data_IF_754221190180
#
_entry.id   IF_754221190180
#
_cell.length_a   1.000
_cell.length_b   1.000
_cell.length_c   1.000
_cell.angle_alpha   90.00
_cell.angle_beta   90.00
_cell.angle_gamma   90.00
#
_symmetry.space_group_name_H-M   'P 1'
#
loop_
_entity.id
_entity.type
_entity.pdbx_description
1 polymer ?
#
# COMPACT_ATOMS: atom_id res chain seq x y z
N UNK A 1 -7.08 -5.98 -5.41
CA UNK A 1 -6.51 -4.55 -5.37
C UNK A 1 -8.69 -4.03 -5.50
N UNK A 2 -8.72 -2.86 -4.36
CA UNK A 2 -10.17 -2.67 -5.09
C UNK A 2 -10.24 -1.35 -5.41
N UNK A 3 -10.48 -0.28 -6.25
CA UNK A 3 -10.25 0.98 -7.02
C UNK A 3 -11.26 1.79 -5.85
N UNK A 4 -10.19 2.24 -5.94
CA UNK A 4 -10.91 3.67 -4.76
C UNK A 4 -10.00 4.93 -5.30
N UNK A 5 -11.50 5.73 -5.93
CA UNK A 5 -10.93 7.33 -6.33
C UNK A 5 -10.76 8.13 -5.21
N UNK A 6 -11.08 7.85 -4.36
CA UNK A 6 -10.35 8.92 -2.96
C UNK A 6 -8.97 8.13 -2.28
N UNK A 7 -8.36 7.28 -2.73
CA UNK A 7 -7.40 6.98 -1.94
C UNK A 7 -6.17 7.46 -2.67
N UNK A 8 -5.32 8.05 -2.17
CA UNK A 8 -4.03 8.69 -2.17
C UNK A 8 -2.56 7.61 -2.33
N UNK A 9 -2.53 6.14 -1.95
CA UNK A 9 -2.19 5.22 -1.74
C UNK A 9 -2.73 3.65 -1.65
N UNK A 10 -1.87 2.96 -2.10
CA UNK A 10 -2.60 1.61 -2.05
C UNK A 10 -1.84 0.64 -0.99
N UNK A 11 -2.56 0.03 -0.31
CA UNK A 11 -1.79 -1.54 0.32
C UNK A 11 -1.46 -2.45 -0.26
N UNK A 12 -0.38 -3.23 -0.06
CA UNK A 12 -0.02 -4.40 -0.44
C UNK A 12 0.85 -5.04 0.21
N UNK A 13 0.19 -6.72 0.44
CA UNK A 13 1.05 -7.69 1.22
C UNK A 13 1.83 -7.82 0.78
N UNK A 14 2.43 -7.91 -0.48
CA UNK A 14 3.89 -8.73 -1.50
C UNK A 14 4.41 -8.14 -0.79
N UNK A 15 5.76 -7.95 -0.22
CA UNK A 15 6.81 -6.69 -0.07
C UNK A 15 7.72 -7.08 -0.91
N UNK A 16 7.78 -8.43 -1.09
CA UNK A 16 8.78 -8.66 -2.57
C UNK A 16 9.01 -7.84 -4.52
N UNK A 17 7.11 -7.46 -4.45
CA UNK A 17 6.84 -6.39 -5.50
C UNK A 17 7.52 -5.02 -5.17
N UNK A 18 8.04 -4.96 -3.89
CA UNK A 18 8.54 -3.25 -4.04
C UNK A 18 9.70 -3.62 -5.13
N UNK A 19 10.04 -2.26 -5.47
CA UNK A 19 10.89 -1.89 -6.41
C UNK A 19 11.63 -0.79 -5.64
N UNK A 20 11.27 0.10 -4.61
CA UNK A 20 12.02 0.55 -3.24
C UNK A 20 11.28 0.36 -2.37
N UNK A 21 11.59 0.04 -1.18
CA UNK A 21 10.95 -0.10 0.16
C UNK A 21 11.51 0.72 1.51
N UNK A 22 10.69 1.44 1.78
CA UNK A 22 11.40 2.37 3.71
C UNK A 22 10.19 1.80 4.27
N UNK A 23 10.96 1.56 5.81
CA UNK A 23 10.53 1.19 6.86
C UNK A 23 9.70 2.06 6.92
N UNK A 24 8.32 2.67 7.72
CA UNK A 24 7.36 3.27 8.11
C UNK A 24 5.84 3.19 8.79
N UNK A 25 6.18 3.57 9.90
CA UNK A 25 4.69 2.82 10.70
C UNK A 25 3.71 4.28 10.89
N UNK A 26 2.68 3.91 10.07
CA UNK A 26 1.34 5.11 9.99
C UNK A 26 0.66 4.24 10.74
N UNK A 27 -0.62 4.87 11.00
CA UNK A 27 -2.01 4.50 11.53
C UNK A 27 -2.44 4.29 10.18
N UNK A 28 -3.27 3.06 9.51
CA UNK A 28 -4.32 2.72 8.94
C UNK A 28 -5.76 2.69 9.79
N UNK A 29 -6.56 3.87 9.52
CA UNK A 29 -7.65 3.21 10.31
C UNK A 29 -8.74 2.32 9.09
N UNK A 30 -9.13 1.30 9.51
CA UNK A 30 -10.11 0.22 8.68
C UNK A 30 -11.50 0.86 8.77
N UNK A 31 -12.32 -0.01 7.90
CA UNK A 31 -13.96 0.37 7.89
C UNK A 31 -14.33 0.55 9.27
N UNK A 32 -14.24 -0.56 9.78
CA UNK A 32 -14.90 -1.38 11.56
C UNK A 32 -13.96 -0.40 12.37
N UNK A 33 -13.65 1.09 12.11
CA UNK A 33 -13.10 2.23 13.23
C UNK A 33 -11.63 1.39 13.66
N UNK A 34 -11.04 -0.06 13.74
CA UNK A 34 -9.67 -0.28 14.14
C UNK A 34 -8.84 0.12 13.45
N UNK A 35 -7.40 0.19 14.10
CA UNK A 35 -6.53 0.91 13.61
C UNK A 35 -5.17 -0.25 13.24
N UNK A 36 -4.63 -0.62 12.14
CA UNK A 36 -3.65 -1.57 12.15
C UNK A 36 -2.71 -0.51 11.74
N UNK A 37 -1.38 -0.83 11.55
CA UNK A 37 -0.02 -0.24 11.63
C UNK A 37 0.58 -0.83 10.35
N UNK A 38 1.23 0.49 8.99
CA UNK A 38 1.81 -0.07 8.42
C UNK A 38 2.95 -0.26 8.58
N UNK A 39 3.53 -1.93 7.86
CA UNK A 39 4.66 -1.85 8.19
C UNK A 39 6.41 -1.13 6.84
N UNK A 40 5.42 -0.35 6.06
CA UNK A 40 6.59 0.67 5.12
C UNK A 40 5.08 0.91 4.26
N UNK A 41 6.48 1.82 3.01
CA UNK A 41 5.70 2.48 2.12
C UNK A 41 6.79 1.93 0.95
N UNK A 42 6.30 2.08 -0.17
CA UNK A 42 7.19 1.81 -1.49
C UNK A 42 6.75 2.16 -2.81
N UNK A 43 7.20 1.76 -3.50
CA UNK A 43 6.83 2.19 -4.97
C UNK A 43 7.17 0.73 -5.65
N UNK A 44 6.16 0.50 -6.96
CA UNK A 44 5.89 -0.84 -7.72
C UNK A 44 6.72 -0.26 -9.11
N UNK A 45 6.88 -0.81 -9.43
CA UNK A 45 7.24 -1.17 -11.25
C UNK A 45 6.26 -1.52 -11.84
N UNK A 46 5.35 -1.08 -13.12
CA UNK A 46 4.37 -1.78 -13.30
C UNK A 46 4.52 -1.19 -14.99
N UNK A 47 4.99 -2.68 -15.92
CA UNK A 47 4.81 -2.38 -17.29
C UNK A 47 3.76 -2.84 -17.88
N UNK A 48 2.54 -1.95 -18.50
CA UNK A 48 1.36 -2.93 -18.98
C UNK A 48 1.95 -3.24 -20.42
N UNK A 49 1.00 -4.28 -21.00
CA UNK A 49 1.53 -4.76 -22.09
C UNK A 49 0.20 -4.51 -22.84
N UNK A 50 0.10 -4.36 -24.23
CA UNK A 50 -0.74 -4.00 -24.73
C UNK A 50 -1.28 -5.32 -25.66
#
# INVERSE_FOLDING_TARGET
WNTDTGCSTHMMPHRSWFHKYTPLSVPVELANHSLIWSAGIGTIEFQPSL
#
